data_IF_218575349054
#
_entry.id   IF_218575349054
#
_cell.length_a   1.000
_cell.length_b   1.000
_cell.length_c   1.000
_cell.angle_alpha   90.00
_cell.angle_beta   90.00
_cell.angle_gamma   90.00
#
_symmetry.space_group_name_H-M   'P 1'
#
loop_
_entity.id
_entity.type
_entity.pdbx_description
1 polymer ?
#
# COMPACT_ATOMS: atom_id res chain seq x y z
N UNK A 1 -14.40 13.20 -12.36
CA UNK A 1 -12.98 13.86 -12.32
C UNK A 1 -12.75 13.29 -11.05
N UNK A 2 -11.23 13.09 -11.48
CA UNK A 2 -10.98 12.83 -9.71
C UNK A 2 -9.70 13.93 -9.31
N UNK A 3 -9.72 14.22 -7.79
CA UNK A 3 -9.11 15.35 -7.27
C UNK A 3 -8.00 14.39 -6.73
N UNK A 4 -6.92 14.67 -6.76
CA UNK A 4 -5.46 14.21 -6.05
C UNK A 4 -5.14 15.57 -4.67
N UNK A 5 -4.89 14.88 -3.57
CA UNK A 5 -4.81 15.69 -1.86
C UNK A 5 -3.22 15.11 -1.75
N UNK A 6 -2.86 15.94 -0.84
CA UNK A 6 -2.06 15.76 0.33
C UNK A 6 -2.83 16.44 1.52
N UNK A 7 -1.95 15.16 2.33
CA UNK A 7 -2.91 15.11 4.02
C UNK A 7 -1.41 15.16 4.51
N UNK A 8 -1.21 16.75 5.47
CA UNK A 8 -0.03 16.56 5.91
C UNK A 8 -0.37 17.15 7.64
N UNK A 9 0.08 15.70 8.42
CA UNK A 9 -0.21 15.68 9.38
C UNK A 9 0.85 16.99 10.09
N UNK A 10 -0.60 17.73 11.66
CA UNK A 10 -0.04 18.16 12.31
C UNK A 10 0.36 18.36 14.00
N UNK A 11 0.11 16.77 13.74
CA UNK A 11 1.03 16.08 15.03
C UNK A 11 0.93 14.32 14.60
N UNK A 12 1.45 13.49 15.41
CA UNK A 12 1.79 12.02 15.66
C UNK A 12 0.43 11.30 15.15
N UNK A 13 -0.24 10.59 14.24
CA UNK A 13 -1.15 9.83 13.87
C UNK A 13 -1.71 8.17 14.34
N UNK A 14 -2.60 8.81 15.11
CA UNK A 14 -3.07 7.25 15.45
C UNK A 14 -3.53 6.46 14.74
N UNK A 15 -3.25 4.80 14.18
CA UNK A 15 -4.00 4.30 13.50
C UNK A 15 -4.03 2.62 14.90
N UNK A 16 -5.29 2.25 14.96
CA UNK A 16 -5.11 1.35 15.81
C UNK A 16 -5.18 -0.56 14.78
N UNK A 17 -4.66 -1.29 15.46
CA UNK A 17 -5.25 -2.38 14.40
C UNK A 17 -6.61 -3.04 14.58
N UNK A 18 -7.42 -2.40 15.13
CA UNK A 18 -8.69 -3.02 15.76
C UNK A 18 -9.25 -4.18 16.49
N UNK A 19 -8.18 -4.89 16.98
CA UNK A 19 -8.44 -5.30 18.31
C UNK A 19 -8.73 -4.80 18.99
N UNK A 20 -9.30 -5.83 20.38
CA UNK A 20 -9.78 -5.16 21.55
C UNK A 20 -9.01 -4.60 22.38
N UNK A 21 -9.78 -3.73 22.92
CA UNK A 21 -8.52 -2.88 23.83
C UNK A 21 -8.95 -3.43 25.59
N UNK A 22 -8.00 -3.52 26.20
CA UNK A 22 -7.09 -4.83 26.63
C UNK A 22 -6.30 -3.58 28.02
N UNK A 23 -6.10 -3.98 29.08
CA UNK A 23 -5.39 -3.41 29.98
C UNK A 23 -3.83 -3.84 29.76
N UNK A 24 -3.32 -4.37 28.90
CA UNK A 24 -2.41 -5.06 29.43
C UNK A 24 -2.04 -5.23 27.09
N UNK A 25 -2.68 -4.95 26.66
CA UNK A 25 -1.90 -4.90 25.15
C UNK A 25 -1.55 -3.27 24.54
N UNK A 26 -0.77 -3.49 24.55
CA UNK A 26 0.46 -2.38 23.57
C UNK A 26 -0.38 -2.66 21.92
N UNK A 27 -1.22 -1.57 21.53
CA UNK A 27 -1.22 -2.24 20.06
C UNK A 27 -0.58 -0.92 18.97
N UNK A 28 0.29 -1.58 18.52
CA UNK A 28 1.33 -0.19 18.00
C UNK A 28 0.37 0.52 16.60
N UNK A 29 0.41 1.77 16.26
CA UNK A 29 0.24 2.04 15.70
C UNK A 29 0.59 2.01 14.25
N UNK A 30 -0.01 1.76 13.19
CA UNK A 30 0.22 0.94 11.80
C UNK A 30 0.15 2.28 10.85
N UNK A 31 0.57 2.28 9.58
CA UNK A 31 0.27 2.14 8.41
C UNK A 31 -1.23 2.37 8.32
N UNK A 32 -2.00 3.55 7.55
CA UNK A 32 -3.28 3.73 7.81
C UNK A 32 -3.97 2.76 6.62
N UNK A 33 -5.25 2.40 7.26
CA UNK A 33 -5.91 1.49 5.93
C UNK A 33 -6.53 2.33 5.08
N UNK A 34 -7.02 1.72 4.01
CA UNK A 34 -7.41 2.69 3.05
C UNK A 34 -8.64 3.50 3.41
N UNK A 35 -9.91 2.32 4.15
CA UNK A 35 -10.98 2.86 4.69
C UNK A 35 -10.60 4.38 5.89
N UNK A 36 -9.63 4.07 6.63
CA UNK A 36 -9.35 5.58 7.78
C UNK A 36 -9.43 6.94 6.55
N UNK A 37 -8.62 6.87 4.97
CA UNK A 37 -8.41 7.81 4.73
C UNK A 37 -9.96 8.35 3.71
N UNK A 38 -10.52 7.14 3.28
CA UNK A 38 -11.24 7.28 2.74
C UNK A 38 -13.06 7.92 3.79
N UNK A 39 -12.82 7.32 5.17
CA UNK A 39 -13.76 7.83 6.05
C UNK A 39 -13.71 9.43 6.23
N UNK A 40 -11.99 9.82 5.96
CA UNK A 40 -11.68 10.91 6.79
C UNK A 40 -11.89 11.97 5.61
N UNK A 41 -11.28 12.11 3.85
CA UNK A 41 -12.13 12.92 2.73
C UNK A 41 -13.53 12.95 2.51
N UNK A 42 -14.65 11.98 2.74
CA UNK A 42 -15.97 11.75 2.82
C UNK A 42 -16.45 12.70 3.90
N UNK A 43 -16.03 12.78 5.10
CA UNK A 43 -16.09 13.75 6.82
C UNK A 43 -16.11 15.16 5.76
N UNK A 44 -14.68 15.16 5.52
CA UNK A 44 -14.39 16.42 4.40
C UNK A 44 -15.49 17.08 3.59
N UNK A 45 -15.83 16.18 2.59
CA UNK A 45 -16.83 16.77 1.84
C UNK A 45 -17.76 16.48 2.08
N UNK A 46 -18.38 15.88 3.37
CA UNK A 46 -19.79 16.33 3.97
C UNK A 46 -19.99 17.71 4.70
N UNK A 47 -18.86 18.14 5.33
CA UNK A 47 -18.60 19.48 5.81
C UNK A 47 -18.83 20.68 5.26
N UNK A 48 -17.90 20.20 3.87
CA UNK A 48 -17.95 20.92 3.06
C UNK A 48 -19.18 21.31 2.26
N UNK A 49 -20.22 20.73 1.83
CA UNK A 49 -21.72 20.52 1.65
C UNK A 49 -22.40 21.20 2.78
N UNK A 50 -21.98 21.62 4.28
CA UNK A 50 -22.53 22.27 4.64
C UNK A 50 -23.91 21.47 6.01
N UNK A 51 -23.61 19.91 5.67
CA UNK A 51 -24.32 19.27 6.81
C UNK A 51 -23.99 17.93 7.02
N UNK A 52 -23.54 17.55 7.76
CA UNK A 52 -22.97 16.39 8.17
C UNK A 52 -24.30 15.16 9.05
N UNK A 53 -25.13 14.46 8.54
CA UNK A 53 -26.35 13.62 8.76
C UNK A 53 -26.38 12.48 8.40
N UNK A 54 -27.11 11.52 8.77
CA UNK A 54 -27.19 9.93 7.97
C UNK A 54 -27.28 10.00 6.68
N UNK A 55 -28.06 10.81 5.89
CA UNK A 55 -28.43 10.55 4.65
C UNK A 55 -27.45 11.31 3.68
N UNK A 56 -26.47 12.27 3.96
CA UNK A 56 -25.32 12.83 3.48
C UNK A 56 -24.19 11.59 3.81
N UNK A 57 -24.16 11.03 4.92
CA UNK A 57 -23.29 9.72 5.33
C UNK A 57 -23.46 9.13 4.29
N UNK A 58 -25.02 8.58 4.18
CA UNK A 58 -25.01 7.23 2.65
C UNK A 58 -24.58 7.53 1.30
N UNK A 59 -24.43 8.77 1.13
CA UNK A 59 -24.52 9.34 -0.30
C UNK A 59 -22.93 9.70 -0.69
N UNK A 60 -22.14 9.84 0.80
CA UNK A 60 -20.72 9.67 0.69
C UNK A 60 -19.67 8.31 0.10
N UNK A 61 -20.98 7.09 0.60
CA UNK A 61 -20.34 5.90 0.21
C UNK A 61 -20.11 5.82 -0.69
N UNK A 62 -21.06 6.63 -2.03
CA UNK A 62 -20.99 6.37 -3.58
C UNK A 62 -19.45 7.08 -4.41
N UNK A 63 -18.86 7.85 -3.33
CA UNK A 63 -17.63 8.80 -3.69
C UNK A 63 -16.16 7.51 -2.94
N UNK A 64 -15.89 7.59 -4.31
CA UNK A 64 -14.77 6.46 -4.41
C UNK A 64 -12.87 7.34 -4.15
N UNK A 65 -12.40 6.30 -3.20
CA UNK A 65 -10.95 7.06 -2.87
C UNK A 65 -9.59 6.36 -3.38
N UNK A 66 -8.77 6.23 -3.48
CA UNK A 66 -7.38 5.89 -3.87
C UNK A 66 -6.54 6.04 -2.72
N UNK A 67 -5.60 5.61 -2.02
CA UNK A 67 -5.11 5.57 -1.00
C UNK A 67 -4.82 4.73 0.18
N UNK A 68 -3.95 5.10 1.58
CA UNK A 68 -3.27 6.06 1.36
C UNK A 68 -1.82 5.83 0.55
N UNK A 69 -1.45 7.08 0.47
CA UNK A 69 -0.40 6.50 -0.58
C UNK A 69 0.79 7.49 0.60
N UNK A 70 1.80 7.25 0.71
CA UNK A 70 3.16 7.90 1.40
C UNK A 70 3.95 8.86 0.32
N UNK A 71 3.92 10.30 0.95
CA UNK A 71 4.98 11.31 0.30
C UNK A 71 5.70 11.54 0.80
N UNK A 72 6.89 11.29 0.27
CA UNK A 72 8.32 11.81 1.19
C UNK A 72 8.79 12.99 0.92
N UNK A 73 9.69 14.00 1.71
CA UNK A 73 10.52 14.95 1.46
C UNK A 73 10.18 14.93 -0.21
N UNK A 74 10.70 16.24 -0.83
CA UNK A 74 10.87 16.99 -2.43
C UNK A 74 9.97 16.66 -3.07
N UNK A 75 8.59 16.63 -2.48
CA UNK A 75 7.15 16.11 -3.12
C UNK A 75 7.75 14.23 -4.12
N UNK A 76 7.85 13.45 -3.38
CA UNK A 76 8.16 11.68 -4.21
C UNK A 76 7.33 11.14 -3.83
N UNK A 77 6.09 10.21 -4.31
CA UNK A 77 5.98 8.82 -4.25
C UNK A 77 6.68 8.26 -3.79
N UNK A 78 5.65 7.47 -2.93
CA UNK A 78 6.73 6.52 -2.32
C UNK A 78 5.63 4.88 -2.23
N UNK A 79 5.87 3.80 -2.64
CA UNK A 79 4.87 2.38 -2.66
C UNK A 79 5.41 1.68 -1.73
N UNK A 80 4.64 0.69 -1.79
CA UNK A 80 5.05 -0.70 -1.21
C UNK A 80 5.88 -1.00 -1.75
N UNK A 81 7.27 -1.35 -1.27
CA UNK A 81 8.49 -2.43 -2.01
C UNK A 81 7.71 -3.77 -2.29
N UNK A 82 7.82 -3.91 -3.67
CA UNK A 82 7.35 -5.11 -4.24
C UNK A 82 7.69 -6.21 -4.33
N UNK A 83 6.55 -7.45 -3.55
CA UNK A 83 7.24 -8.88 -3.29
C UNK A 83 7.91 -9.89 -4.17
N UNK A 84 8.02 -9.17 -5.68
CA UNK A 84 8.94 -10.00 -6.34
C UNK A 84 10.13 -9.29 -6.36
N UNK A 85 10.73 -8.18 -5.54
CA UNK A 85 11.96 -8.02 -5.36
C UNK A 85 12.85 -8.28 -3.79
N UNK A 86 13.16 -9.51 -4.12
CA UNK A 86 14.53 -10.04 -2.75
C UNK A 86 15.32 -9.09 -2.68
N UNK A 87 15.26 -8.79 -1.81
CA UNK A 87 16.80 -8.36 -0.84
C UNK A 87 17.53 -9.08 -0.46
N UNK A 88 19.29 -9.24 -0.44
CA UNK A 88 19.87 -9.72 -0.19
C UNK A 88 21.02 -9.35 0.81
N UNK A 89 21.39 -9.53 1.43
CA UNK A 89 22.87 -8.75 2.32
C UNK A 89 23.84 -9.64 2.72
N UNK A 90 24.90 -9.58 2.02
CA UNK A 90 25.70 -10.38 2.45
C UNK A 90 26.83 -9.39 3.58
N UNK A 91 26.77 -10.12 4.41
CA UNK A 91 27.54 -9.44 5.96
C UNK A 91 28.69 -10.05 5.94
N UNK A 92 29.79 -10.67 4.78
CA UNK A 92 30.69 -11.33 5.06
C UNK A 92 31.56 -10.78 3.89
N UNK A 93 30.74 -9.69 2.85
CA UNK A 93 31.40 -9.16 1.56
C UNK A 93 32.29 -7.64 2.51
N UNK A 94 33.31 -8.14 2.02
CA UNK A 94 34.67 -7.19 2.05
C UNK A 94 34.66 -6.09 1.51
N UNK A 95 33.71 -5.90 0.31
CA UNK A 95 33.02 -4.67 -0.16
C UNK A 95 31.67 -4.30 -0.18
N UNK A 96 31.64 -3.36 1.13
CA UNK A 96 30.24 -3.03 1.54
C UNK A 96 29.28 -2.68 -0.01
N UNK A 97 29.68 -1.87 -0.66
CA UNK A 97 28.70 -1.46 -2.24
C UNK A 97 28.75 -2.56 -2.61
N UNK A 98 28.93 -4.36 -2.28
CA UNK A 98 28.41 -5.55 -3.20
C UNK A 98 27.67 -6.06 -2.04
N UNK A 99 27.58 -5.89 -0.77
CA UNK A 99 27.21 -6.48 0.39
C UNK A 99 25.39 -6.38 0.47
N UNK A 100 25.31 -5.67 -0.18
CA UNK A 100 23.63 -5.63 -1.06
C UNK A 100 23.04 -6.02 -2.38
N UNK A 101 22.52 -6.51 -2.49
CA UNK A 101 22.03 -7.13 -3.86
C UNK A 101 20.41 -7.02 -3.86
N UNK A 102 20.21 -6.66 -5.22
CA UNK A 102 18.30 -6.95 -5.00
C UNK A 102 18.44 -7.71 -6.51
N UNK A 103 17.56 -9.13 -5.70
CA UNK A 103 16.96 -9.90 -7.18
C UNK A 103 15.78 -9.63 -7.53
N UNK A 104 15.30 -9.72 -9.13
CA UNK A 104 14.07 -9.63 -9.52
C UNK A 104 13.57 -11.02 -9.48
N UNK A 105 12.45 -11.49 -8.63
CA UNK A 105 11.35 -12.75 -8.96
C UNK A 105 10.58 -12.40 -10.12
N UNK A 106 10.58 -13.65 -10.83
CA UNK A 106 9.98 -13.66 -12.43
C UNK A 106 8.82 -15.00 -12.37
N UNK A 107 7.74 -14.69 -12.94
CA UNK A 107 7.18 -15.91 -13.34
C UNK A 107 8.00 -17.01 -13.98
N UNK A 108 7.97 -18.23 -13.87
CA UNK A 108 9.22 -19.65 -14.42
C UNK A 108 8.50 -20.58 -14.22
N UNK A 109 9.50 -21.95 -14.52
CA UNK A 109 9.31 -23.46 -14.21
C UNK A 109 9.01 -24.04 -13.01
N UNK A 110 8.90 -25.02 -12.53
CA UNK A 110 9.18 -25.79 -11.57
C UNK A 110 10.43 -26.55 -12.41
N UNK A 111 11.55 -26.82 -11.44
CA UNK A 111 12.19 -27.65 -12.42
C UNK A 111 11.84 -29.38 -12.35
N UNK A 112 12.87 -30.27 -12.99
CA UNK A 112 12.47 -31.54 -13.49
C UNK A 112 12.01 -32.08 -12.46
N UNK A 113 11.16 -32.87 -11.93
CA UNK A 113 10.79 -33.74 -10.72
C UNK A 113 9.96 -33.27 -9.84
N UNK A 114 10.15 -31.94 -9.67
CA UNK A 114 9.45 -30.93 -8.68
C UNK A 114 7.75 -30.58 -8.55
N UNK A 115 6.62 -31.40 -7.63
CA UNK A 115 5.96 -31.15 -7.83
C UNK A 115 5.30 -29.81 -6.61
N UNK A 116 3.79 -29.49 -7.46
CA UNK A 116 3.81 -28.03 -6.52
C UNK A 116 1.91 -28.44 -6.16
N UNK A 117 1.42 -27.98 -4.88
CA UNK A 117 0.06 -28.04 -4.60
C UNK A 117 -0.40 -26.72 -5.31
N UNK A 118 0.28 -25.85 -6.63
CA UNK A 118 -0.13 -24.31 -6.72
C UNK A 118 -1.64 -24.79 -7.87
N UNK A 119 -2.67 -23.95 -8.01
CA UNK A 119 -3.63 -23.70 -8.81
C UNK A 119 -3.82 -24.68 -10.18
N UNK A 120 -4.06 -24.58 -10.97
CA UNK A 120 -3.89 -25.43 -12.92
C UNK A 120 -4.34 -23.84 -13.10
N UNK A 121 -2.66 -23.33 -14.00
CA UNK A 121 -2.48 -22.47 -15.09
C UNK A 121 -1.90 -21.49 -14.26
N UNK A 122 -1.02 -21.89 -12.71
CA UNK A 122 -0.60 -21.01 -12.04
C UNK A 122 1.17 -21.33 -12.39
N UNK A 123 1.91 -20.23 -12.53
CA UNK A 123 3.40 -20.78 -12.43
C UNK A 123 3.55 -19.92 -11.26
N UNK A 124 4.86 -20.22 -11.11
CA UNK A 124 5.55 -20.59 -9.67
C UNK A 124 6.24 -19.32 -9.94
N UNK A 125 6.46 -18.91 -9.27
CA UNK A 125 7.34 -17.50 -9.02
C UNK A 125 9.18 -17.53 -8.42
N UNK A 126 9.96 -17.80 -9.20
CA UNK A 126 11.15 -17.88 -9.19
C UNK A 126 12.55 -16.81 -9.43
N UNK A 127 13.49 -17.00 -8.27
CA UNK A 127 14.92 -16.63 -8.53
C UNK A 127 15.56 -17.25 -9.34
N UNK A 128 16.37 -16.00 -10.49
CA UNK A 128 17.12 -16.35 -11.21
C UNK A 128 18.27 -16.98 -11.15
N UNK A 129 19.00 -16.64 -9.47
CA UNK A 129 19.71 -17.60 -9.30
C UNK A 129 19.92 -18.04 -7.91
N UNK A 130 20.46 -19.06 -7.64
CA UNK A 130 20.37 -19.76 -6.30
C UNK A 130 21.33 -18.87 -4.96
N UNK A 131 19.98 -18.17 -4.30
CA UNK A 131 21.04 -17.40 -2.98
C UNK A 131 21.46 -17.90 -2.75
N UNK A 132 22.84 -17.38 -2.05
CA UNK A 132 23.84 -18.08 -0.81
C UNK A 132 23.63 -17.56 0.30
N UNK A 133 22.72 -16.30 0.46
CA UNK A 133 22.22 -15.59 2.02
C UNK A 133 21.31 -15.03 2.31
N UNK A 134 20.42 -15.73 2.88
CA UNK A 134 19.06 -15.28 3.35
C UNK A 134 18.40 -14.39 3.30
N UNK A 135 17.28 -13.74 2.78
CA UNK A 135 16.46 -12.49 2.41
C UNK A 135 16.32 -11.75 4.03
N UNK A 136 16.60 -10.29 3.51
CA UNK A 136 16.40 -9.26 4.47
C UNK A 136 15.10 -8.53 4.66
N UNK A 137 14.77 -8.23 5.98
CA UNK A 137 13.72 -7.42 5.79
C UNK A 137 14.27 -6.13 5.66
N UNK A 138 13.89 -5.37 4.80
CA UNK A 138 14.19 -4.19 4.51
C UNK A 138 13.13 -3.24 4.12
N UNK A 139 13.41 -1.50 3.99
CA UNK A 139 12.35 -0.59 3.45
C UNK A 139 10.96 -0.74 3.41
N UNK A 140 10.20 -1.14 3.71
CA UNK A 140 8.61 -1.29 3.88
C UNK A 140 8.49 -0.49 2.30
N UNK A 141 8.78 0.71 2.34
CA UNK A 141 8.56 1.40 0.60
C UNK A 141 9.80 1.82 0.08
N UNK A 142 9.58 1.83 -1.31
CA UNK A 142 10.36 2.45 -1.99
C UNK A 142 9.82 3.62 -2.90
N UNK A 143 10.53 4.65 -3.43
CA UNK A 143 10.25 5.64 -3.97
C UNK A 143 9.75 5.23 -5.46
N UNK A 144 8.38 5.77 -5.63
CA UNK A 144 7.79 4.82 -7.35
C UNK A 144 8.92 5.29 -8.59
N UNK A 145 9.70 6.84 -8.55
CA UNK A 145 10.59 6.43 -9.51
C UNK A 145 11.62 5.61 -9.78
N UNK A 146 12.49 4.57 -8.76
CA UNK A 146 13.13 4.30 -8.23
C UNK A 146 12.53 2.62 -8.86
N UNK A 147 11.14 2.18 -8.29
CA UNK A 147 10.65 1.50 -8.57
C UNK A 147 10.37 0.93 -9.94
N UNK A 148 10.22 2.07 -10.90
CA UNK A 148 9.90 2.29 -12.27
C UNK A 148 11.84 2.06 -12.68
N UNK A 149 12.24 2.83 -12.44
CA UNK A 149 13.76 2.48 -12.46
C UNK A 149 14.67 1.13 -12.67
N UNK A 150 14.17 0.51 -11.53
CA UNK A 150 14.12 -1.30 -11.40
C UNK A 150 13.90 -1.70 -12.57
N UNK A 151 12.37 -1.40 -13.00
CA UNK A 151 11.58 -2.53 -13.56
C UNK A 151 11.76 -2.46 -14.99
N UNK A 152 12.24 -1.14 -15.45
CA UNK A 152 13.46 -1.22 -16.96
C UNK A 152 14.52 -1.76 -16.77
N UNK A 153 15.25 -2.48 -15.90
CA UNK A 153 16.42 -3.30 -15.91
C UNK A 153 17.68 -2.31 -15.25
N UNK A 154 16.76 -0.74 -14.92
CA UNK A 154 18.40 -0.15 -14.30
C UNK A 154 18.87 -0.44 -12.67
N UNK A 155 20.01 -0.61 -13.07
CA UNK A 155 20.97 -0.99 -11.72
C UNK A 155 20.30 0.03 -10.91
N UNK A 156 20.45 0.21 -9.65
CA UNK A 156 19.86 0.99 -8.37
C UNK A 156 21.45 1.51 -7.83
N UNK A 157 21.42 2.80 -8.24
CA UNK A 157 22.23 3.32 -7.66
C UNK A 157 23.23 2.90 -6.39
N UNK A 158 24.61 2.83 -5.58
CA UNK A 158 24.73 2.01 -4.36
C UNK A 158 24.50 3.07 -2.93
N UNK A 159 24.25 4.40 -3.32
CA UNK A 159 23.96 5.09 -2.18
C UNK A 159 22.09 4.71 -2.28
N UNK A 160 21.60 4.76 -3.38
CA UNK A 160 20.49 4.12 -3.13
C UNK A 160 19.95 2.91 -2.70
N UNK A 161 20.40 1.70 -2.67
CA UNK A 161 20.43 0.67 -2.36
C UNK A 161 20.64 0.96 -0.72
N UNK A 162 21.09 1.51 -0.07
CA UNK A 162 21.78 1.49 1.44
C UNK A 162 20.37 2.27 1.88
N UNK A 163 19.28 3.32 1.43
CA UNK A 163 17.92 4.25 1.89
C UNK A 163 17.09 2.45 1.55
N UNK A 164 17.21 2.05 0.64
CA UNK A 164 16.19 1.13 0.13
C UNK A 164 16.32 -0.32 1.66
N UNK A 165 17.60 -0.58 1.76
CA UNK A 165 17.59 -1.61 2.86
C UNK A 165 17.12 -1.06 3.94
N UNK A 166 16.92 0.18 4.63
CA UNK A 166 16.72 1.24 5.95
C UNK A 166 14.92 -0.04 5.70
N UNK A 167 14.45 -0.20 7.00
CA UNK A 167 13.10 -0.45 7.28
C UNK A 167 12.37 1.15 7.73
N UNK A 168 11.57 1.50 7.14
CA UNK A 168 10.31 2.16 6.82
C UNK A 168 10.85 3.54 7.00
N UNK A 169 10.32 4.42 6.59
CA UNK A 169 10.25 6.08 6.77
C UNK A 169 9.72 6.47 8.26
N UNK A 170 9.16 6.22 8.74
CA UNK A 170 8.40 5.80 9.97
C UNK A 170 9.51 5.08 10.83
N UNK A 171 10.30 5.63 11.39
CA UNK A 171 11.08 5.58 12.34
C UNK A 171 11.13 5.71 14.05
N UNK A 172 10.21 6.99 14.08
CA UNK A 172 10.13 7.81 14.98
C UNK A 172 8.35 7.46 15.19
N UNK A 173 7.94 7.11 16.19
CA UNK A 173 6.70 7.02 17.29
C UNK A 173 6.84 7.35 18.45
N UNK A 174 5.97 8.25 18.68
CA UNK A 174 5.71 8.96 19.38
C UNK A 174 4.52 8.26 20.97
N UNK A 175 4.97 7.78 21.91
CA UNK A 175 4.54 7.27 22.89
C UNK A 175 4.02 8.32 23.97
N UNK A 176 2.22 8.26 24.12
CA UNK A 176 1.92 8.60 25.03
C UNK A 176 1.34 7.91 25.83
N UNK A 177 1.55 8.47 27.03
CA UNK A 177 0.70 7.87 28.37
C UNK A 177 -0.12 8.17 29.01
N UNK A 178 -1.43 7.48 28.73
CA UNK A 178 -2.83 8.13 29.52
C UNK A 178 -3.11 7.38 30.80
N UNK A 179 -4.06 7.85 31.54
CA UNK A 179 -4.22 7.36 32.51
C UNK A 179 -6.23 7.30 32.62
N UNK A 180 -6.92 6.46 32.98
CA UNK A 180 -8.63 7.12 33.35
C UNK A 180 -8.33 7.51 34.38
N UNK A 181 -9.29 8.77 34.26
CA UNK A 181 -10.14 9.31 34.92
C UNK A 181 -11.38 9.43 35.85
N UNK A 182 -11.56 8.88 36.86
CA UNK A 182 -13.17 8.20 37.26
C UNK A 182 -13.64 10.25 37.83
N UNK A 183 -14.62 9.91 36.84
CA UNK A 183 -15.45 11.14 36.93
C UNK A 183 -16.43 11.56 38.41
N UNK A 184 -16.32 10.78 39.18
CA UNK A 184 -17.00 10.89 40.59
C UNK A 184 -16.47 11.78 41.26
N UNK A 185 -14.56 10.56 41.73
CA UNK A 185 -13.36 11.39 42.42
C UNK A 185 -12.58 12.13 41.83
N UNK A 186 -12.86 12.62 40.99
CA UNK A 186 -11.55 13.46 40.07
C UNK A 186 -10.06 12.87 39.65
N UNK A 187 -10.32 11.55 40.62
CA UNK A 187 -8.46 11.27 40.78
C UNK A 187 -8.60 9.91 39.43
N UNK A 188 -7.12 9.18 39.42
CA UNK A 188 -7.06 8.34 38.36
C UNK A 188 -7.32 7.03 38.80
N UNK A 189 -7.78 6.57 38.06
CA UNK A 189 -8.38 5.04 38.26
C UNK A 189 -7.48 4.12 38.41
N UNK A 190 -7.36 2.85 39.46
CA UNK A 190 -6.72 2.16 39.51
C UNK A 190 -6.64 1.30 38.69
N UNK A 191 -5.50 0.36 37.78
CA UNK A 191 -5.11 -0.41 36.75
C UNK A 191 -5.50 0.29 35.36
N UNK A 192 -5.72 1.16 34.97
CA UNK A 192 -6.38 1.83 33.78
C UNK A 192 -5.26 3.23 33.22
N UNK A 193 -3.94 2.43 33.28
CA UNK A 193 -2.92 3.30 32.37
C UNK A 193 -2.69 2.58 31.39
N UNK A 194 -2.67 3.13 30.65
CA UNK A 194 -2.47 2.51 28.72
C UNK A 194 -1.44 3.69 27.89
N UNK A 195 -1.21 2.88 26.96
CA UNK A 195 0.05 3.68 26.42
C UNK A 195 -0.58 3.63 25.06
N UNK A 196 -0.72 5.14 24.03
CA UNK A 196 -1.20 5.23 22.59
C UNK A 196 0.39 5.45 21.83
N UNK A 197 0.16 4.95 20.59
CA UNK A 197 1.53 4.99 20.12
C UNK A 197 1.14 5.50 18.88
N UNK A 198 1.81 7.15 18.30
CA UNK A 198 1.22 7.46 17.35
C UNK A 198 2.42 7.32 16.17
N UNK A 199 2.26 7.52 14.92
CA UNK A 199 2.85 7.45 13.84
C UNK A 199 3.63 8.93 13.76
N UNK A 200 4.99 9.35 13.69
CA UNK A 200 5.32 10.94 13.50
C UNK A 200 6.14 11.06 12.24
N UNK A 201 5.49 11.79 11.97
CA UNK A 201 5.57 12.14 9.97
C UNK A 201 6.21 13.55 9.76
N UNK A 202 6.95 14.13 10.99
CA UNK A 202 7.52 15.51 10.66
C UNK A 202 8.72 15.15 11.64
N UNK A 203 9.43 13.98 12.09
CA UNK A 203 10.82 13.38 12.91
C UNK A 203 11.47 12.55 12.43
N UNK A 204 12.68 12.89 12.24
CA UNK A 204 13.35 11.52 11.47
C UNK A 204 14.44 11.24 13.18
N UNK A 205 14.73 9.99 13.58
CA UNK A 205 15.55 10.05 14.46
C UNK A 205 17.27 9.98 13.78
N UNK A 206 18.16 10.62 14.00
CA UNK A 206 19.17 10.39 13.98
C UNK A 206 20.29 9.62 14.86
N UNK A 207 20.31 8.38 13.86
CA UNK A 207 21.49 7.40 14.41
C UNK A 207 23.04 7.79 14.03
N UNK A 208 23.75 7.43 15.18
CA UNK A 208 25.35 7.79 14.59
C UNK A 208 25.75 6.24 14.18
N UNK A 209 27.19 6.49 13.72
CA UNK A 209 27.74 5.37 13.05
C UNK A 209 28.11 4.18 14.06
N UNK A 210 27.74 4.36 15.74
CA UNK A 210 27.85 3.22 16.76
C UNK A 210 26.46 2.93 16.72
N UNK A 211 25.18 3.23 16.28
CA UNK A 211 23.77 2.93 16.42
C UNK A 211 23.03 3.70 17.51
N UNK A 212 23.71 4.59 18.12
CA UNK A 212 23.28 5.69 19.36
C UNK A 212 22.35 6.65 18.56
N UNK A 213 21.41 7.27 19.45
CA UNK A 213 20.64 8.62 19.33
C UNK A 213 21.23 9.87 19.08
N UNK A 214 21.21 10.31 18.12
CA UNK A 214 22.47 11.58 17.55
C UNK A 214 21.33 12.56 17.55
N UNK A 215 19.97 12.80 18.02
CA UNK A 215 18.95 13.03 18.15
C UNK A 215 18.06 13.23 17.09
N UNK A 216 17.16 14.30 16.49
CA UNK A 216 16.54 14.15 15.60
C UNK A 216 16.50 15.26 14.62
N UNK A 217 16.22 14.96 13.23
CA UNK A 217 16.28 16.01 11.91
C UNK A 217 14.77 15.99 11.89
N UNK A 218 14.05 17.18 11.26
CA UNK A 218 13.01 17.32 10.57
C UNK A 218 12.87 16.89 9.28
N UNK A 219 11.82 15.99 9.26
CA UNK A 219 11.77 15.59 7.62
C UNK A 219 9.93 16.04 7.60
N UNK A 220 9.60 16.41 6.68
CA UNK A 220 8.58 16.38 6.45
C UNK A 220 7.69 15.30 5.50
N UNK A 221 6.76 14.32 5.85
CA UNK A 221 6.54 12.91 5.48
C UNK A 221 4.92 13.22 5.41
N UNK A 222 4.18 12.92 3.91
CA UNK A 222 2.34 13.16 4.48
C UNK A 222 2.34 11.95 3.92
N UNK A 223 0.80 11.73 3.83
CA UNK A 223 -0.20 11.23 3.07
C UNK A 223 -0.61 11.53 1.96
N UNK A 224 -0.65 10.76 0.68
CA UNK A 224 -1.61 10.76 -0.61
C UNK A 224 -2.71 10.35 -0.52
N UNK A 225 -3.56 10.87 -1.22
CA UNK A 225 -5.01 10.30 -1.81
C UNK A 225 -5.61 11.05 -3.18
N UNK A 226 -6.21 9.96 -3.33
CA UNK A 226 -7.16 10.67 -5.12
C UNK A 226 -8.59 10.48 -4.36
N UNK A 227 -9.66 11.46 -4.84
CA UNK A 227 -10.69 11.34 -4.36
C UNK A 227 -11.67 11.75 -5.65
N UNK A 228 -13.11 11.14 -5.38
CA UNK A 228 -13.79 11.48 -6.38
C UNK A 228 -14.51 12.56 -6.72
N UNK A 229 -14.87 13.29 -5.71
CA UNK A 229 -15.21 14.91 -5.66
C UNK A 229 -14.40 15.67 -5.26
N UNK A 230 -14.55 17.32 -5.27
CA UNK A 230 -13.29 18.34 -5.04
C UNK A 230 -13.75 18.26 -3.17
N UNK A 231 -12.93 18.92 -2.96
CA UNK A 231 -12.51 19.28 -1.25
C UNK A 231 -11.97 20.34 -1.59
N UNK A 232 -12.68 21.51 0.35
CA UNK A 232 -11.74 22.82 0.53
C UNK A 232 -10.52 22.51 0.86
N UNK A 233 -9.23 23.09 0.53
CA UNK A 233 -8.13 22.95 1.86
C UNK A 233 -8.43 23.48 2.69
N UNK A 234 -7.99 22.78 3.83
CA UNK A 234 -7.84 22.74 5.27
C UNK A 234 -8.02 21.85 6.48
N UNK A 235 -7.81 21.83 7.37
CA UNK A 235 -8.14 20.81 8.43
C UNK A 235 -8.98 19.87 8.83
N UNK A 236 -8.47 18.74 8.65
CA UNK A 236 -9.60 17.98 8.66
C UNK A 236 -8.57 16.93 9.54
N UNK A 237 -9.57 15.73 10.41
CA UNK A 237 -9.24 14.48 11.19
C UNK A 237 -8.96 13.35 10.47
N UNK A 238 -7.87 13.04 10.76
CA UNK A 238 -7.54 11.58 10.23
C UNK A 238 -7.44 10.73 11.41
N UNK A 239 -7.69 9.19 11.35
CA UNK A 239 -7.37 8.51 12.90
C UNK A 239 -8.10 8.56 14.09
N UNK A 240 -7.62 8.10 14.73
CA UNK A 240 -7.66 8.17 16.41
C UNK A 240 -7.13 9.51 16.99
N UNK A 241 -8.31 9.58 17.82
CA UNK A 241 -7.08 10.83 18.66
C UNK A 241 -7.70 11.90 18.61
N UNK A 242 -8.49 12.51 17.86
CA UNK A 242 -9.10 13.56 16.74
C UNK A 242 -7.89 14.72 16.16
N UNK A 243 -6.98 13.36 15.77
CA UNK A 243 -5.59 14.35 15.07
C UNK A 243 -6.19 14.72 14.02
N UNK A 244 -5.44 15.93 13.77
CA UNK A 244 -5.49 17.21 12.52
C UNK A 244 -4.54 17.07 11.39
N UNK A 245 -5.11 16.89 10.04
CA UNK A 245 -3.79 16.65 9.12
C UNK A 245 -4.66 18.05 8.33
N UNK A 246 -3.58 19.03 7.81
CA UNK A 246 -4.08 19.87 6.52
C UNK A 246 -3.99 19.20 5.17
N UNK A 247 -5.39 19.10 4.89
CA UNK A 247 -5.77 18.98 3.21
C UNK A 247 -5.14 19.89 2.06
N UNK A 248 -4.78 19.63 1.44
CA UNK A 248 -4.11 20.59 0.45
C UNK A 248 -4.19 19.86 -0.76
N UNK A 249 -4.84 20.89 -2.02
CA UNK A 249 -5.49 20.11 -3.02
C UNK A 249 -3.80 21.11 -4.08
N UNK A 250 -4.08 20.47 -5.14
CA UNK A 250 -3.43 20.67 -6.74
C UNK A 250 -1.26 20.15 -6.75
N UNK A 251 -1.71 18.88 -6.05
CA UNK A 251 -0.60 18.32 -6.54
C UNK A 251 -1.24 16.93 -7.41
N UNK A 252 -1.80 17.46 -8.09
CA UNK A 252 -1.99 16.12 -9.12
C UNK A 252 -0.51 15.79 -10.05
N UNK A 253 0.51 16.01 -10.23
CA UNK A 253 1.71 15.96 -10.86
C UNK A 253 1.94 14.35 -10.14
N UNK A 254 2.15 14.61 -8.72
CA UNK A 254 2.70 13.61 -7.74
C UNK A 254 1.63 11.91 -8.22
N UNK A 255 0.98 11.96 -8.53
CA UNK A 255 -0.15 10.90 -8.85
C UNK A 255 -0.55 10.53 -10.38
N UNK A 256 0.36 11.64 -11.71
CA UNK A 256 -0.03 11.32 -12.42
C UNK A 256 0.78 9.70 -13.41
N UNK A 257 0.21 9.36 -14.11
CA UNK A 257 0.94 7.94 -14.47
C UNK A 257 1.89 8.55 -15.82
N UNK A 258 3.45 8.04 -15.17
CA UNK A 258 4.47 9.07 -16.72
C UNK A 258 3.92 8.07 -17.92
N UNK A 259 4.27 9.27 -19.06
CA UNK A 259 3.85 9.03 -20.34
C UNK A 259 4.30 7.72 -20.74
N UNK A 260 5.97 7.69 -20.89
CA UNK A 260 6.47 6.45 -21.28
C UNK A 260 5.67 5.16 -20.29
N UNK A 261 5.44 5.25 -19.24
CA UNK A 261 4.61 3.97 -18.69
C UNK A 261 3.73 3.64 -19.34
N UNK A 262 2.61 4.63 -19.47
CA UNK A 262 1.47 4.40 -19.93
C UNK A 262 1.42 3.89 -21.76
N UNK A 263 2.40 4.37 -22.41
CA UNK A 263 2.71 4.06 -23.75
C UNK A 263 3.36 2.10 -23.66
N UNK A 264 3.96 2.29 -22.76
CA UNK A 264 4.61 0.64 -22.77
C UNK A 264 3.47 -0.23 -22.74
N UNK A 265 2.71 0.16 -21.24
CA UNK A 265 1.49 -1.06 -20.79
C UNK A 265 0.39 -1.10 -21.65
N UNK A 266 0.27 -0.01 -23.02
CA UNK A 266 -0.41 -0.60 -24.60
C UNK A 266 -0.04 -1.19 -25.29
N UNK A 267 1.26 -1.58 -25.25
CA UNK A 267 1.79 -2.35 -26.04
C UNK A 267 2.12 -3.76 -25.50
N UNK A 268 2.61 -4.10 -24.46
CA UNK A 268 2.84 -5.23 -23.35
C UNK A 268 2.18 -5.98 -24.02
N UNK A 269 2.73 -7.05 -23.37
CA UNK A 269 1.88 -8.72 -23.60
C UNK A 269 0.93 -8.66 -22.81
N UNK A 270 1.80 -8.10 -21.52
CA UNK A 270 0.87 -8.72 -20.11
C UNK A 270 1.26 -7.35 -19.00
N UNK A 271 0.70 -7.28 -17.63
CA UNK A 271 0.95 -6.41 -16.80
C UNK A 271 1.45 -7.25 -15.28
N UNK A 272 2.23 -6.71 -15.01
CA UNK A 272 2.46 -7.02 -13.01
C UNK A 272 1.80 -5.98 -12.54
N UNK A 273 0.67 -6.52 -12.05
CA UNK A 273 0.13 -5.26 -10.98
C UNK A 273 0.59 -5.07 -9.54
N UNK A 274 1.27 -4.24 -8.91
CA UNK A 274 1.39 -4.43 -7.69
C UNK A 274 0.57 -3.36 -7.04
N UNK A 275 0.49 -4.10 -5.80
CA UNK A 275 -0.62 -3.39 -5.14
C UNK A 275 -0.21 -2.59 -3.99
N UNK A 276 -0.68 -1.43 -4.00
CA UNK A 276 -0.45 0.11 -3.28
C UNK A 276 -0.59 -0.06 -1.83
N UNK A 277 -2.09 -0.55 -1.77
CA UNK A 277 -3.18 -0.94 -1.07
C UNK A 277 -3.66 -2.69 -0.56
N UNK A 278 -3.49 -2.79 0.65
CA UNK A 278 -4.21 -4.19 1.10
C UNK A 278 -5.27 -4.85 -0.06
N UNK A 279 -5.54 -5.36 -0.32
CA UNK A 279 -6.71 -6.23 -1.40
C UNK A 279 -7.40 -7.14 -0.44
N UNK A 280 -8.62 -7.22 -0.98
CA UNK A 280 -9.81 -7.97 -0.32
C UNK A 280 -10.55 -9.01 -1.26
N UNK A 281 -10.31 -9.95 -1.64
CA UNK A 281 -11.24 -11.15 -2.26
C UNK A 281 -11.62 -12.11 -1.18
N UNK A 282 -12.77 -12.16 -1.66
CA UNK A 282 -13.74 -13.18 -1.36
C UNK A 282 -13.11 -14.66 -1.00
N UNK A 283 -11.94 -15.00 -2.04
CA UNK A 283 -11.53 -16.19 -2.39
C UNK A 283 -9.98 -16.18 -1.63
N UNK A 284 -9.96 -15.09 -0.85
CA UNK A 284 -8.12 -15.00 -0.16
C UNK A 284 -7.59 -14.31 -0.69
N UNK A 285 -6.77 -15.11 -1.65
CA UNK A 285 -5.40 -14.61 -2.86
C UNK A 285 -5.83 -14.47 -4.08
N UNK A 286 -7.03 -15.02 -4.24
CA UNK A 286 -7.76 -15.08 -5.83
C UNK A 286 -8.75 -13.82 -5.82
N UNK A 287 -8.83 -13.11 -6.81
CA UNK A 287 -9.68 -12.00 -7.05
C UNK A 287 -10.86 -12.97 -7.28
N UNK A 288 -11.94 -12.38 -7.22
CA UNK A 288 -13.15 -13.19 -7.50
C UNK A 288 -13.84 -12.80 -8.84
N UNK A 289 -13.30 -12.16 -9.79
CA UNK A 289 -13.53 -11.44 -11.00
C UNK A 289 -13.01 -12.78 -11.69
N UNK A 290 -12.24 -13.26 -11.77
CA UNK A 290 -11.92 -14.25 -12.31
C UNK A 290 -12.19 -15.76 -12.19
N UNK A 291 -12.52 -16.07 -13.63
CA UNK A 291 -12.90 -17.23 -13.36
C UNK A 291 -12.81 -19.07 -13.18
N UNK A 292 -12.52 -20.18 -12.99
CA UNK A 292 -11.60 -21.36 -12.83
C UNK A 292 -10.53 -21.18 -14.06
N UNK A 293 -10.80 -21.13 -15.27
CA UNK A 293 -9.55 -20.72 -15.95
C UNK A 293 -8.64 -19.55 -15.51
N UNK A 294 -8.57 -18.81 -14.48
CA UNK A 294 -8.25 -17.39 -14.14
C UNK A 294 -8.20 -16.52 -14.98
N UNK A 295 -8.97 -16.33 -16.00
CA UNK A 295 -9.26 -15.54 -16.43
C UNK A 295 -10.18 -13.87 -16.04
N UNK A 296 -10.54 -13.09 -16.72
CA UNK A 296 -11.69 -12.45 -16.23
C UNK A 296 -11.65 -10.75 -16.64
N UNK A 297 -12.68 -10.09 -16.96
CA UNK A 297 -12.66 -8.97 -17.00
C UNK A 297 -12.02 -8.08 -15.63
N UNK A 298 -11.33 -6.76 -16.09
CA UNK A 298 -10.53 -5.81 -14.96
C UNK A 298 -11.85 -5.52 -14.70
N UNK A 299 -12.23 -4.87 -13.29
CA UNK A 299 -13.54 -4.64 -12.66
C UNK A 299 -12.89 -2.64 -12.97
N UNK A 300 -14.25 -2.23 -13.60
CA UNK A 300 -14.21 -1.26 -13.96
C UNK A 300 -13.63 -0.53 -14.93
N UNK A 301 -12.86 -1.37 -16.05
CA UNK A 301 -12.13 -1.15 -17.38
C UNK A 301 -13.30 -1.92 -18.96
N UNK A 302 -13.45 -1.55 -19.21
CA UNK A 302 -14.68 -2.35 -20.37
C UNK A 302 -13.73 -3.09 -21.17
N UNK A 303 -13.77 -4.09 -21.75
CA UNK A 303 -12.94 -4.80 -22.45
C UNK A 303 -11.28 -5.11 -22.22
N UNK A 304 -10.78 -4.91 -21.13
CA UNK A 304 -9.78 -5.33 -20.62
C UNK A 304 -9.55 -6.94 -20.09
N UNK A 305 -9.46 -7.65 -20.96
CA UNK A 305 -9.72 -9.53 -20.09
C UNK A 305 -8.00 -9.60 -19.99
N UNK A 306 -7.51 -10.15 -18.73
CA UNK A 306 -6.75 -10.66 -18.16
C UNK A 306 -6.84 -12.00 -17.76
N UNK A 307 -5.73 -12.72 -18.02
CA UNK A 307 -5.78 -14.20 -17.45
C UNK A 307 -4.40 -14.10 -16.08
N UNK A 308 -4.97 -14.45 -15.22
CA UNK A 308 -3.34 -14.46 -14.15
C UNK A 308 -2.40 -15.48 -14.20
N UNK A 309 -1.17 -14.99 -14.47
CA UNK A 309 -0.29 -16.40 -14.48
C UNK A 309 0.34 -16.70 -13.45
N UNK A 310 0.65 -15.47 -12.44
CA UNK A 310 1.55 -16.24 -11.09
C UNK A 310 1.35 -14.98 -10.33
N UNK A 311 1.60 -14.74 -9.04
CA UNK A 311 1.77 -13.98 -7.76
C UNK A 311 2.75 -14.29 -6.96
N UNK A 312 3.36 -12.97 -6.89
CA UNK A 312 4.09 -13.29 -5.77
C UNK A 312 3.27 -12.34 -4.76
N UNK A 313 3.25 -13.28 -3.18
CA UNK A 313 2.63 -12.83 -1.92
C UNK A 313 3.09 -12.44 -1.29
N UNK A 314 3.17 -11.16 -0.11
CA UNK A 314 3.19 -10.80 1.18
C UNK A 314 2.41 -11.85 1.98
N UNK A 315 2.90 -11.94 3.09
CA UNK A 315 1.90 -12.33 4.53
C UNK A 315 0.41 -11.59 4.85
N UNK A 316 -0.37 -12.76 4.77
CA UNK A 316 -1.92 -11.83 4.35
C UNK A 316 -1.91 -11.02 5.94
N UNK A 317 -2.64 -10.15 5.46
CA UNK A 317 -2.86 -8.47 6.86
C UNK A 317 -4.42 -9.32 7.49
N UNK A 318 -4.32 -9.44 8.92
CA UNK A 318 -5.47 -9.00 9.54
C UNK A 318 -6.19 -8.00 9.52
N UNK A 319 -7.45 -7.50 8.86
CA UNK A 319 -7.87 -6.04 9.51
C UNK A 319 -9.13 -6.13 9.66
N UNK A 320 -9.60 -5.15 10.22
CA UNK A 320 -11.29 -4.86 10.98
C UNK A 320 -10.93 -3.31 11.30
N UNK A 321 -11.51 -2.75 11.51
CA UNK A 321 -12.01 -1.37 11.67
C UNK A 321 -13.08 -1.22 12.93
N UNK A 322 -13.78 -0.34 12.88
CA UNK A 322 -15.19 0.32 13.74
C UNK A 322 -16.29 1.44 12.41
N UNK A 323 -17.08 0.66 12.43
CA UNK A 323 -18.74 1.02 12.13
C UNK A 323 -18.94 2.41 13.12
N UNK A 324 -18.83 3.57 12.31
CA UNK A 324 -19.35 4.32 13.31
C UNK A 324 -21.07 4.49 12.78
N UNK A 325 -21.64 4.28 11.87
CA UNK A 325 -22.69 4.48 12.15
C UNK A 325 -23.54 3.61 13.05
N UNK A 326 -22.81 2.55 12.71
CA UNK A 326 -23.65 1.39 13.45
C UNK A 326 -23.06 0.97 15.18
N UNK A 327 -22.11 2.19 15.68
CA UNK A 327 -21.59 1.64 16.76
C UNK A 327 -20.77 0.26 16.97
N UNK A 328 -20.42 -0.15 16.28
CA UNK A 328 -20.05 -1.53 16.66
C UNK A 328 -18.67 -2.08 15.45
N UNK A 329 -17.69 -2.96 15.90
CA UNK A 329 -16.84 -3.02 15.05
C UNK A 329 -16.81 -4.04 13.91
N UNK A 330 -16.17 -3.89 12.93
CA UNK A 330 -16.43 -3.82 11.56
C UNK A 330 -15.59 -5.62 11.68
N UNK A 331 -16.70 -6.86 10.76
CA UNK A 331 -15.92 -8.26 10.81
C UNK A 331 -14.51 -8.06 10.50
N UNK A 332 -14.32 -9.11 11.27
CA UNK A 332 -12.13 -8.91 10.97
C UNK A 332 -12.16 -9.95 9.36
N UNK A 333 -11.48 -9.32 8.48
CA UNK A 333 -11.41 -10.01 7.11
C UNK A 333 -9.74 -10.00 7.04
N UNK A 334 -9.37 -11.18 6.21
CA UNK A 334 -8.33 -11.45 5.52
C UNK A 334 -7.91 -10.58 4.51
N UNK A 335 -6.79 -9.54 4.30
CA UNK A 335 -6.73 -8.95 3.09
C UNK A 335 -5.16 -9.55 2.69
N UNK A 336 -4.79 -9.43 1.34
CA UNK A 336 -4.08 -9.54 0.48
C UNK A 336 -3.11 -8.18 0.93
N UNK A 337 -1.65 -8.68 0.73
CA UNK A 337 -1.02 -7.25 1.34
C UNK A 337 -0.36 -6.74 0.57
N UNK A 338 -0.34 -4.66 1.22
CA UNK A 338 0.16 -4.13 0.08
C UNK A 338 1.71 -4.65 -0.09
N UNK A 339 2.08 -4.40 -1.58
CA UNK A 339 3.77 -5.16 -2.11
C UNK A 339 3.43 -6.35 -2.73
N UNK A 340 2.44 -7.12 -2.71
CA UNK A 340 1.77 -8.12 -3.22
C UNK A 340 1.66 -7.85 -5.18
N UNK A 341 2.30 -8.70 -5.96
CA UNK A 341 2.75 -8.51 -7.14
C UNK A 341 1.87 -9.76 -8.06
N UNK A 342 1.06 -9.02 -8.86
CA UNK A 342 0.47 -10.00 -10.12
C UNK A 342 0.87 -10.30 -10.97
N UNK A 343 1.06 -11.08 -12.20
CA UNK A 343 1.67 -10.81 -13.68
C UNK A 343 -0.01 -11.61 -14.18
N UNK A 344 -0.43 -10.72 -14.99
CA UNK A 344 -2.10 -10.76 -16.30
C UNK A 344 -1.28 -10.68 -17.51
N UNK A 345 -1.56 -11.76 -18.15
CA UNK A 345 -1.23 -11.91 -19.65
C UNK A 345 -2.65 -10.96 -20.11
N UNK A 346 -2.26 -10.06 -20.99
CA UNK A 346 -3.46 -9.34 -21.35
C UNK A 346 -4.02 -10.22 -22.18
N UNK A 347 -5.60 -10.51 -22.72
CA UNK A 347 -6.11 -11.56 -23.32
C UNK A 347 -6.68 -10.20 -24.40
N UNK A 348 -7.96 -9.76 -23.93
CA UNK A 348 -8.24 -8.09 -24.74
C UNK A 348 -7.92 -7.19 -24.50
N UNK A 349 -7.80 -5.90 -25.18
CA UNK A 349 -7.96 -4.76 -24.77
C UNK A 349 -8.65 -4.23 -25.09
N UNK A 350 -9.30 -2.71 -24.62
CA UNK A 350 -10.18 -2.01 -24.39
C UNK A 350 -9.41 -0.89 -25.98
N UNK A 351 -11.02 -0.59 -26.67
CA UNK A 351 -11.12 0.32 -27.74
C UNK A 351 -10.62 1.77 -27.07
N UNK A 352 -10.76 2.35 -25.82
CA UNK A 352 -9.87 3.60 -25.76
C UNK A 352 -8.98 3.08 -25.31
N UNK A 353 -8.12 4.17 -25.57
CA UNK A 353 -6.29 4.34 -25.96
C UNK A 353 -6.20 5.00 -24.81
N UNK A 354 -7.35 5.36 -23.78
CA UNK A 354 -7.02 6.15 -22.28
C UNK A 354 -6.63 4.75 -21.42
N UNK A 355 -6.88 3.48 -22.02
CA UNK A 355 -7.27 2.17 -20.78
C UNK A 355 -5.71 2.22 -19.63
N UNK A 356 -4.66 2.82 -20.47
CA UNK A 356 -3.49 2.52 -19.42
C UNK A 356 -3.45 3.53 -18.31
N UNK A 357 -3.60 4.78 -18.55
CA UNK A 357 -4.09 5.61 -17.57
C UNK A 357 -5.37 5.13 -16.60
N UNK A 358 -6.07 4.43 -16.92
CA UNK A 358 -7.45 4.22 -15.92
C UNK A 358 -7.02 2.78 -15.43
N UNK A 359 -6.38 2.10 -15.99
CA UNK A 359 -5.64 0.99 -14.52
C UNK A 359 -4.68 2.03 -13.78
N UNK A 360 -4.40 2.85 -13.75
CA UNK A 360 -3.11 3.57 -12.75
C UNK A 360 -4.22 3.85 -11.85
N UNK A 361 -3.61 3.40 -10.30
CA UNK A 361 -4.32 3.31 -8.79
C UNK A 361 -5.74 2.97 -9.25
N UNK A 362 -6.24 2.02 -10.18
CA UNK A 362 -7.24 1.29 -10.14
C UNK A 362 -7.05 0.44 -8.99
N UNK A 363 -8.37 0.61 -8.69
CA UNK A 363 -8.55 -0.73 -7.32
C UNK A 363 -9.17 -1.93 -7.61
N UNK A 364 -8.84 -3.23 -7.46
CA UNK A 364 -9.14 -4.52 -7.54
C UNK A 364 -9.99 -5.33 -6.69
N UNK A 365 -10.37 -5.06 -5.49
CA UNK A 365 -10.85 -5.39 -4.47
C UNK A 365 -12.53 -6.04 -5.20
N UNK A 366 -12.42 -7.19 -4.39
CA UNK A 366 -13.82 -7.47 -5.32
C UNK A 366 -15.33 -6.89 -4.68
N UNK A 367 -15.51 -6.80 -3.54
CA UNK A 367 -16.16 -5.53 -3.26
C UNK A 367 -16.43 -4.00 -4.01
N UNK A 368 -17.54 -4.03 -4.39
CA UNK A 368 -17.56 -2.35 -5.07
C UNK A 368 -16.99 -1.37 -3.83
N UNK A 369 -17.57 -1.63 -2.58
CA UNK A 369 -17.71 -0.64 -1.45
C UNK A 369 -15.92 -0.83 -1.04
N UNK A 370 -15.56 -2.06 -1.09
CA UNK A 370 -13.86 -2.40 -1.10
C UNK A 370 -12.78 -1.28 -1.88
N UNK A 371 -13.64 -1.19 -3.37
CA UNK A 371 -12.93 -0.35 -4.08
C UNK A 371 -13.03 1.33 -4.24
N UNK A 372 -13.93 1.27 -3.47
CA UNK A 372 -14.76 2.81 -3.56
C UNK A 372 -14.15 3.43 -1.87
N UNK A 373 -13.62 2.47 -1.05
CA UNK A 373 -12.69 2.41 -0.45
C UNK A 373 -10.98 2.84 -0.20
N UNK A 374 -10.97 3.06 -1.66
CA UNK A 374 -9.33 2.03 -1.86
C UNK A 374 -8.47 0.95 -1.84
N UNK A 375 -9.32 -0.08 -1.08
CA UNK A 375 -8.90 -1.12 -1.10
C UNK A 375 -8.32 -1.96 -2.21
N UNK A 376 -7.05 -2.45 -2.18
CA UNK A 376 -6.93 -2.88 -3.53
C UNK A 376 -6.40 -1.99 -4.70
N UNK A 377 -6.00 -0.60 -4.08
CA UNK A 377 -5.27 0.02 -5.22
C UNK A 377 -3.73 -0.49 -6.06
N UNK A 378 -3.70 -0.19 -7.72
CA UNK A 378 -2.63 -0.52 -8.03
C UNK A 378 -1.80 0.23 -8.94
N UNK A 379 -0.60 -0.49 -8.89
CA UNK A 379 0.04 0.38 -10.08
C UNK A 379 0.73 -0.67 -10.62
N UNK A 380 0.28 -0.58 -12.37
CA UNK A 380 0.70 -1.36 -13.81
C UNK A 380 2.53 -1.18 -13.50
N UNK A 381 3.09 -2.29 -13.88
CA UNK A 381 4.56 -2.63 -14.01
C UNK A 381 4.28 -3.56 -15.41
N UNK A 382 5.31 -3.43 -16.06
CA UNK A 382 5.82 -4.02 -17.74
C UNK A 382 5.78 -5.39 -17.09
N UNK A 383 5.28 -6.42 -17.82
CA UNK A 383 5.33 -7.88 -17.62
C UNK A 383 6.66 -8.33 -18.98
N UNK A 384 7.25 -8.86 -19.49
CA UNK A 384 8.24 -9.27 -20.45
C UNK A 384 7.46 -10.05 -20.92
N UNK A 385 7.42 -10.60 -22.49
CA UNK A 385 6.94 -11.69 -23.42
C UNK A 385 8.18 -12.83 -22.55
N UNK A 386 9.24 -12.88 -22.00
CA UNK A 386 9.08 -13.93 -21.07
C UNK A 386 9.21 -14.28 -19.86
N UNK A 387 7.97 -13.55 -19.52
CA UNK A 387 7.80 -13.71 -17.99
C UNK A 387 6.14 -15.19 -18.32
N UNK A 388 5.76 -15.15 -20.04
CA UNK A 388 4.82 -15.82 -20.05
C UNK A 388 5.17 -16.53 -21.07
N UNK A 389 6.12 -16.85 -21.84
CA UNK A 389 6.80 -18.00 -22.49
C UNK A 389 6.94 -19.17 -21.88
N UNK A 390 8.05 -18.65 -20.85
CA UNK A 390 7.98 -19.89 -19.38
C UNK A 390 6.64 -20.76 -19.31
N UNK A 391 5.51 -19.73 -18.88
CA UNK A 391 4.35 -20.26 -18.80
C UNK A 391 3.46 -21.70 -19.63
N UNK A 392 3.58 -21.34 -21.06
CA UNK A 392 2.53 -21.25 -21.80
C UNK A 392 2.74 -23.17 -22.37
N UNK A 393 3.75 -23.76 -21.55
CA UNK A 393 4.53 -24.92 -22.08
C UNK A 393 4.44 -25.55 -20.67
N UNK A 394 3.21 -25.99 -20.35
CA UNK A 394 2.74 -27.15 -19.65
C UNK A 394 1.55 -27.74 -19.90
#
# INVERSE_FOLDING_TARGET
>A
MTHDYQLNPTAPLVFRSGKPFGSSSQDGSRFPWPSAIAGALRTAWMRDQGDVNFQRAQESLELAAAGPFLVGPEDCLYVPKPADALVLRDEDAKDTTKALQIHRMRPGKFADGCGSTLPQGLCPVVVPTDPVVKPQNTASFWRLDQLLAWDSGQPFPAAQLESIAEPAPFRHRQISTHVQIDRKSGTSKEGQLFQIEGLDFGRARNIDSNGFSAGFSSEQWALGARFSAPLDDGLIHLGGERRGVWLQSGVNHLFAMPPALAQAVSTAPGVALTFCTPALFSQGWKPGWLDNALCGEFPGISGLRLRLIACALERWQGISGWDLARQQPKPARKAVAAGSTYWFEILERPTDAQWPQALWLASLSDATQDRRDGWGTVIPRIAQDTDFSLCTQG
#
